data_IF_804496859057
#
_entry.id   IF_804496859057
#
_cell.length_a   1.000
_cell.length_b   1.000
_cell.length_c   1.000
_cell.angle_alpha   90.00
_cell.angle_beta   90.00
_cell.angle_gamma   90.00
#
_symmetry.space_group_name_H-M   'P 1'
#
loop_
_entity.id
_entity.type
_entity.pdbx_description
1 polymer ?
#
# COMPACT_ATOMS: atom_id res chain seq x y z
N UNK A 1 -12.17 -17.06 23.32
CA UNK A 1 -11.08 -16.15 22.84
C UNK A 1 -10.62 -17.17 21.84
N UNK A 2 -11.02 -17.04 20.52
CA UNK A 2 -10.26 -18.09 19.17
C UNK A 2 -9.08 -17.97 19.07
N UNK A 3 -8.10 -19.17 19.09
CA UNK A 3 -6.56 -19.22 19.11
C UNK A 3 -6.47 -18.90 17.81
N UNK A 4 -5.51 -17.76 17.87
CA UNK A 4 -5.37 -17.07 16.42
C UNK A 4 -4.52 -18.14 15.79
N UNK A 5 -4.90 -19.15 15.03
CA UNK A 5 -3.78 -20.32 14.41
C UNK A 5 -2.68 -18.91 13.71
N UNK A 6 -1.05 -19.34 13.73
CA UNK A 6 0.18 -19.07 13.10
C UNK A 6 -0.36 -18.61 11.56
N UNK A 7 -1.11 -19.11 10.98
CA UNK A 7 -1.68 -19.35 9.75
C UNK A 7 -2.44 -18.31 9.54
N UNK A 8 -3.49 -17.70 10.50
CA UNK A 8 -4.33 -16.70 10.74
C UNK A 8 -3.69 -15.16 10.48
N UNK A 9 -2.56 -15.21 11.58
CA UNK A 9 -1.62 -13.92 11.61
C UNK A 9 -0.91 -14.17 10.47
N UNK A 10 -0.27 -14.97 9.63
CA UNK A 10 0.09 -14.42 8.35
C UNK A 10 -1.12 -14.06 7.26
N UNK A 11 -1.93 -14.40 7.55
CA UNK A 11 -3.17 -13.52 6.51
C UNK A 11 -3.23 -12.27 6.69
N UNK A 12 -3.27 -11.96 7.89
CA UNK A 12 -3.70 -10.81 8.52
C UNK A 12 -2.25 -9.70 8.17
N UNK A 13 -1.33 -10.46 8.23
CA UNK A 13 -0.48 -9.31 7.88
C UNK A 13 -0.25 -8.71 6.09
N UNK A 14 -0.31 -10.14 5.42
CA UNK A 14 -0.61 -9.96 4.35
C UNK A 14 -1.55 -8.89 3.41
N UNK A 15 -3.02 -9.58 3.93
CA UNK A 15 -4.00 -8.76 4.07
C UNK A 15 -3.93 -6.94 4.34
N UNK A 16 -3.15 -6.70 5.55
CA UNK A 16 -3.25 -5.86 6.32
C UNK A 16 -1.77 -5.10 5.26
N UNK A 17 -0.56 -5.19 4.48
CA UNK A 17 0.13 -4.93 3.79
C UNK A 17 -0.66 -4.84 2.05
N UNK A 18 -1.38 -5.56 1.60
CA UNK A 18 -2.65 -5.46 0.24
C UNK A 18 -3.14 -4.02 0.85
N UNK A 19 -4.17 -4.32 1.92
CA UNK A 19 -5.38 -2.76 2.63
C UNK A 19 -3.97 -1.63 2.38
N UNK A 20 -2.94 -1.72 3.04
CA UNK A 20 -2.07 -0.24 2.80
C UNK A 20 -1.45 0.06 1.73
N UNK A 21 -1.20 -1.08 0.98
CA UNK A 21 -0.56 -0.52 -0.87
C UNK A 21 -2.06 0.40 -1.40
N UNK A 22 -3.56 -0.32 -1.10
CA UNK A 22 -4.41 0.25 -1.72
C UNK A 22 -4.49 1.31 -1.30
N UNK A 23 -4.57 2.22 -0.35
CA UNK A 23 -4.85 2.56 0.62
C UNK A 23 -4.09 4.10 -0.09
N UNK A 24 -2.67 3.54 -0.12
CA UNK A 24 -1.51 4.73 -0.16
C UNK A 24 -1.25 4.26 -2.04
N UNK A 25 -1.47 3.66 -2.71
CA UNK A 25 -0.84 3.84 -4.18
C UNK A 25 -1.93 3.72 -4.68
N UNK A 26 -3.49 3.25 -4.35
CA UNK A 26 -4.35 2.81 -5.53
C UNK A 26 -5.22 4.47 -5.74
N UNK A 27 -5.32 4.41 -7.36
CA UNK A 27 -6.13 5.69 -7.60
C UNK A 27 -7.63 5.63 -7.55
N UNK A 28 -7.74 4.30 -6.86
CA UNK A 28 -9.34 4.52 -6.52
C UNK A 28 -10.03 4.63 -5.33
N UNK A 29 -8.90 5.40 -4.50
CA UNK A 29 -9.27 6.43 -3.26
C UNK A 29 -8.84 7.70 -3.86
N UNK A 30 -8.68 8.30 -5.20
CA UNK A 30 -8.36 9.36 -5.86
C UNK A 30 -9.74 10.27 -5.32
N UNK A 31 -10.85 10.01 -5.34
CA UNK A 31 -11.78 10.64 -4.69
C UNK A 31 -11.58 10.91 -3.36
N UNK A 32 -10.89 10.34 -2.33
CA UNK A 32 -11.11 10.36 -1.12
C UNK A 32 -9.44 11.39 -0.89
N UNK A 33 -8.33 11.02 -1.75
CA UNK A 33 -7.70 12.03 -2.22
C UNK A 33 -7.26 13.51 -2.23
N UNK A 34 -8.64 13.59 -3.45
CA UNK A 34 -9.05 15.23 -4.00
C UNK A 34 -9.77 16.04 -2.85
N UNK A 35 -10.43 15.78 -2.09
CA UNK A 35 -10.59 16.96 -0.15
C UNK A 35 -9.29 17.01 0.16
N UNK A 36 -8.37 15.81 0.31
CA UNK A 36 -6.87 16.06 1.35
C UNK A 36 -5.49 16.59 0.62
N UNK A 37 -5.76 16.68 -0.57
CA UNK A 37 -4.21 16.93 -1.28
C UNK A 37 -4.36 18.44 -1.86
N UNK A 38 -4.04 19.23 -1.57
CA UNK A 38 -4.24 20.84 -2.75
C UNK A 38 -2.94 20.81 -3.15
N UNK A 39 -3.29 21.16 -4.71
CA UNK A 39 -1.67 21.43 -5.53
C UNK A 39 -1.70 22.63 -5.57
N UNK A 40 -0.49 23.34 -5.06
CA UNK A 40 -0.33 24.38 -4.65
C UNK A 40 0.79 24.48 -5.62
N UNK A 41 1.25 25.51 -6.73
CA UNK A 41 2.03 26.25 -7.50
C UNK A 41 2.77 27.16 -6.67
N UNK A 42 4.02 26.42 -6.35
CA UNK A 42 4.59 27.23 -5.52
C UNK A 42 5.93 27.99 -6.56
N UNK A 43 5.23 29.40 -6.87
CA UNK A 43 6.14 30.19 -7.66
C UNK A 43 7.67 30.50 -6.26
N UNK A 44 8.54 29.87 -7.13
CA UNK A 44 10.04 29.92 -6.82
C UNK A 44 10.70 30.99 -7.85
N UNK A 45 11.73 31.67 -7.51
CA UNK A 45 12.49 32.98 -8.31
C UNK A 45 13.45 31.98 -9.79
N UNK A 46 13.40 30.50 -9.61
CA UNK A 46 13.86 29.76 -10.86
C UNK A 46 13.01 29.36 -11.49
N UNK A 47 11.26 29.30 -11.44
CA UNK A 47 10.66 28.67 -12.54
C UNK A 47 9.39 27.83 -11.71
N UNK A 48 8.43 28.01 -12.19
CA UNK A 48 6.85 27.19 -11.36
C UNK A 48 7.36 25.85 -11.32
N UNK A 49 7.37 25.21 -10.04
CA UNK A 49 7.73 24.18 -9.49
C UNK A 49 6.12 23.53 -9.04
N UNK A 50 5.48 22.81 -9.19
CA UNK A 50 3.91 22.22 -8.87
C UNK A 50 4.33 21.51 -7.00
N UNK A 51 4.38 22.26 -6.39
CA UNK A 51 4.39 20.95 -4.93
C UNK A 51 2.94 20.58 -4.43
N UNK A 52 3.20 19.18 -4.33
CA UNK A 52 1.56 18.53 -3.80
C UNK A 52 1.62 18.64 -1.71
N UNK A 53 0.99 20.01 -1.22
CA UNK A 53 0.79 20.36 -0.47
C UNK A 53 -0.07 19.71 0.36
N UNK A 54 0.08 18.74 1.39
CA UNK A 54 -1.48 17.88 2.40
C UNK A 54 -1.88 18.74 2.99
N UNK A 55 -3.13 19.17 3.07
CA UNK A 55 -4.15 19.59 3.67
C UNK A 55 -4.78 19.32 5.14
N UNK A 56 -4.50 18.40 5.14
CA UNK A 56 -5.43 17.67 6.18
C UNK A 56 -4.28 16.34 6.78
N UNK A 57 -4.86 16.17 8.41
CA UNK A 57 -4.09 15.06 9.14
C UNK A 57 -3.94 14.03 8.11
N UNK A 58 -5.59 13.44 7.63
CA UNK A 58 -5.90 13.07 6.77
C UNK A 58 -4.16 13.20 5.55
N UNK A 59 -3.78 13.96 4.87
CA UNK A 59 -3.17 13.53 3.95
C UNK A 59 -1.19 13.57 4.73
N UNK A 60 -1.26 13.92 5.60
CA UNK A 60 -0.15 13.59 6.77
C UNK A 60 -0.01 11.97 6.41
N UNK A 61 -0.90 11.20 7.01
CA UNK A 61 -1.04 10.13 7.13
C UNK A 61 -1.23 9.35 5.57
N UNK A 62 -1.69 9.48 4.95
CA UNK A 62 -1.44 9.28 3.50
C UNK A 62 0.33 9.49 2.70
N UNK A 63 1.02 10.36 3.54
CA UNK A 63 2.50 10.17 3.03
C UNK A 63 3.13 9.66 4.06
N UNK A 64 2.61 9.27 4.79
CA UNK A 64 3.99 8.11 5.85
C UNK A 64 3.27 6.56 5.75
N UNK A 65 3.89 6.03 5.04
CA UNK A 65 3.48 4.69 4.10
C UNK A 65 3.40 3.69 6.04
N UNK A 66 3.93 4.48 7.07
CA UNK A 66 3.95 3.42 8.44
C UNK A 66 2.57 3.96 9.09
N UNK A 67 1.98 5.07 9.13
CA UNK A 67 0.56 5.08 9.57
C UNK A 67 0.03 4.26 9.15
N UNK A 68 -0.66 4.74 7.76
CA UNK A 68 -0.87 3.92 6.64
C UNK A 68 -1.60 2.49 7.15
N UNK A 69 -0.11 1.67 7.52
CA UNK A 69 0.09 0.45 7.79
C UNK A 69 -0.65 -0.09 9.04
N UNK A 70 -0.46 0.58 10.51
CA UNK A 70 -0.83 0.49 11.52
C UNK A 70 -2.29 1.00 11.83
N UNK A 71 -3.22 2.04 10.99
CA UNK A 71 -4.24 1.55 10.95
C UNK A 71 -5.42 0.96 10.11
N UNK A 72 -4.32 0.31 9.04
CA UNK A 72 -4.97 -0.62 8.32
C UNK A 72 -5.11 -2.03 9.38
N UNK A 73 -3.84 -2.07 10.00
CA UNK A 73 -3.86 -3.53 11.17
C UNK A 73 -4.78 -2.64 11.91
N UNK A 74 -5.01 -1.94 12.46
CA UNK A 74 -6.03 -1.49 13.92
C UNK A 74 -7.67 -1.86 12.92
N UNK A 75 -7.38 -1.09 11.65
CA UNK A 75 -9.36 -1.56 11.04
C UNK A 75 -9.40 -3.49 11.19
N UNK A 76 -8.66 -4.00 10.38
CA UNK A 76 -8.82 -5.42 9.97
C UNK A 76 -8.94 -6.05 11.17
N UNK A 77 -7.47 -6.33 12.39
CA UNK A 77 -7.36 -6.79 13.41
C UNK A 77 -9.00 -6.16 14.44
N UNK A 78 -9.82 -5.22 14.65
CA UNK A 78 -10.60 -4.46 15.04
C UNK A 78 -12.13 -5.24 14.51
N UNK A 79 -11.82 -5.37 13.20
CA UNK A 79 -12.95 -5.70 12.34
C UNK A 79 -13.19 -7.22 12.78
N UNK A 80 -11.86 -7.98 12.84
CA UNK A 80 -12.14 -9.90 13.30
C UNK A 80 -12.27 -9.86 14.52
N UNK A 81 -11.95 -9.01 15.45
CA UNK A 81 -12.66 -8.90 16.91
C UNK A 81 -14.40 -8.32 16.85
N UNK A 82 -15.22 -8.19 16.10
CA UNK A 82 -15.92 -7.35 16.23
C UNK A 82 -17.46 -8.52 15.32
N UNK A 83 -16.41 -9.03 14.14
CA UNK A 83 -17.16 -9.69 13.18
C UNK A 83 -16.65 -10.87 12.83
N UNK A 84 -16.16 -12.10 13.37
CA UNK A 84 -14.93 -12.42 12.97
C UNK A 84 -14.93 -13.48 11.55
N UNK A 85 -16.77 -13.90 11.21
CA UNK A 85 -16.85 -14.50 10.18
C UNK A 85 -16.92 -13.96 8.86
N UNK A 86 -17.28 -12.52 8.79
CA UNK A 86 -17.45 -11.54 7.76
C UNK A 86 -15.60 -11.05 7.47
N UNK A 87 -15.24 -10.78 8.55
CA UNK A 87 -13.65 -10.23 8.37
C UNK A 87 -12.65 -11.36 7.76
N UNK A 88 -13.30 -12.53 8.02
CA UNK A 88 -12.18 -14.10 7.52
C UNK A 88 -12.33 -13.85 6.24
N UNK A 89 -13.32 -13.78 5.69
CA UNK A 89 -13.79 -13.85 4.26
C UNK A 89 -12.69 -12.30 3.41
N UNK A 90 -13.26 -11.90 4.03
CA UNK A 90 -12.23 -9.94 3.64
C UNK A 90 -10.52 -10.54 3.84
N UNK A 91 -10.32 -10.98 5.32
CA UNK A 91 -8.80 -11.77 5.01
C UNK A 91 -8.32 -12.33 4.11
N UNK A 92 -8.88 -13.30 3.83
CA UNK A 92 -8.83 -14.40 3.00
C UNK A 92 -8.32 -13.62 1.74
N UNK A 93 -9.56 -13.09 1.06
CA UNK A 93 -9.45 -12.18 -0.15
C UNK A 93 -8.13 -11.38 -0.49
N UNK A 94 -7.71 -10.49 0.50
CA UNK A 94 -6.54 -9.51 0.26
C UNK A 94 -5.58 -10.38 0.64
N UNK A 95 -4.99 -11.20 1.29
CA UNK A 95 -4.12 -11.94 1.94
C UNK A 95 -3.26 -13.09 0.53
N UNK A 96 -4.46 -13.38 -0.41
CA UNK A 96 -4.38 -14.07 -1.73
C UNK A 96 -3.96 -12.82 -2.46
N UNK A 97 -4.68 -11.73 -2.52
CA UNK A 97 -4.03 -10.59 -3.38
C UNK A 97 -2.95 -10.09 -3.06
N UNK A 98 -2.58 -9.88 -1.42
CA UNK A 98 -1.10 -9.42 -1.21
C UNK A 98 0.27 -11.05 -1.73
N UNK A 99 -0.52 -11.88 -1.43
CA UNK A 99 0.82 -12.74 -1.91
C UNK A 99 1.20 -12.98 -3.44
N UNK A 100 -0.35 -12.49 -4.17
CA UNK A 100 0.37 -12.03 -5.84
C UNK A 100 1.26 -10.91 -6.20
N UNK A 101 0.66 -10.17 -5.09
CA UNK A 101 1.44 -8.98 -5.24
C UNK A 101 3.21 -8.88 -4.94
N UNK A 102 3.41 -9.76 -4.30
CA UNK A 102 4.95 -10.30 -3.91
C UNK A 102 5.44 -10.69 -4.88
N UNK A 103 4.92 -12.06 -5.25
CA UNK A 103 5.01 -13.19 -6.70
C UNK A 103 5.40 -11.98 -7.37
N UNK A 104 4.66 -11.58 -8.39
CA UNK A 104 4.74 -10.09 -8.89
C UNK A 104 6.09 -9.44 -8.72
N UNK A 105 6.27 -9.06 -7.91
CA UNK A 105 7.43 -7.91 -7.65
C UNK A 105 8.63 -8.88 -7.34
N UNK A 106 8.39 -10.13 -7.08
CA UNK A 106 9.62 -10.77 -6.69
C UNK A 106 9.72 -11.25 -8.56
N UNK A 107 8.99 -11.97 -9.71
CA UNK A 107 9.01 -12.16 -10.71
C UNK A 107 9.96 -10.71 -11.59
N UNK A 108 8.92 -9.83 -11.44
CA UNK A 108 9.04 -8.77 -12.34
C UNK A 108 10.63 -7.86 -12.17
N UNK A 109 11.19 -7.93 -10.90
CA UNK A 109 12.35 -7.60 -10.25
C UNK A 109 13.35 -8.36 -11.26
N UNK A 110 13.26 -9.63 -10.97
CA UNK A 110 14.36 -10.99 -11.83
C UNK A 110 14.67 -10.54 -13.53
N UNK A 111 13.61 -10.25 -13.98
CA UNK A 111 13.60 -10.26 -15.46
C UNK A 111 13.60 -8.77 -15.49
N UNK A 112 13.75 -7.53 -14.76
CA UNK A 112 14.34 -6.82 -15.13
C UNK A 112 15.64 -6.62 -14.88
N UNK A 113 16.54 -7.36 -13.63
CA UNK A 113 18.02 -7.90 -13.80
C UNK A 113 18.40 -8.44 -14.83
N UNK A 114 18.09 -9.45 -15.69
CA UNK A 114 18.43 -10.22 -16.56
C UNK A 114 18.62 -9.23 -17.70
N UNK A 115 17.43 -8.42 -18.18
CA UNK A 115 17.38 -7.77 -19.28
C UNK A 115 18.52 -6.01 -19.21
N UNK A 116 18.89 -6.07 -18.07
CA UNK A 116 20.06 -5.37 -17.50
C UNK A 116 21.33 -6.06 -17.59
N UNK A 117 21.21 -6.72 -16.97
CA UNK A 117 22.83 -7.43 -17.11
C UNK A 117 23.59 -8.40 -18.88
N UNK A 118 22.17 -7.95 -19.69
CA UNK A 118 22.16 -8.29 -21.18
C UNK A 118 22.64 -7.60 -21.94
N UNK A 119 22.28 -5.86 -21.28
CA UNK A 119 22.47 -4.85 -22.36
C UNK A 119 23.87 -4.52 -21.97
N UNK A 120 24.34 -4.74 -20.36
CA UNK A 120 25.63 -4.68 -19.98
C UNK A 120 26.70 -5.20 -20.87
N UNK A 121 26.44 -6.61 -21.31
CA UNK A 121 27.40 -7.16 -21.98
C UNK A 121 27.16 -7.32 -23.63
N UNK A 122 26.23 -6.44 -24.16
CA UNK A 122 26.40 -6.09 -25.32
C UNK A 122 27.30 -4.94 -25.77
N UNK A 123 27.40 -4.26 -24.45
CA UNK A 123 28.43 -2.78 -24.77
C UNK A 123 29.85 -2.89 -24.58
N UNK A 124 29.89 -4.38 -23.77
CA UNK A 124 31.42 -4.92 -23.59
C UNK A 124 31.82 -5.31 -24.92
#
# INVERSE_FOLDING_TARGET
MSDISWMTYIMLILASYRLTHLIVFDKITEFIRKPFVKKVKVETDTGTETKEVPTSMFGYLLKCYWCAGVWSAVLLGGAYLLFPRVTFVVILIFSIAGGQSILETFVGVNIKKVDYYSELKKKD
#
